data_IF_106604512170
#
_entry.id   IF_106604512170
#
_cell.length_a   1.000
_cell.length_b   1.000
_cell.length_c   1.000
_cell.angle_alpha   90.00
_cell.angle_beta   90.00
_cell.angle_gamma   90.00
#
_symmetry.space_group_name_H-M   'P 1'
#
loop_
_entity.id
_entity.type
_entity.pdbx_description
1 polymer ?
#
# COMPACT_ATOMS: atom_id res chain seq x y z
N UNK A 1 -15.94 6.00 1.38
CA UNK A 1 -15.72 5.65 2.98
C UNK A 1 -17.25 5.95 3.66
N UNK A 2 -17.31 4.51 4.12
CA UNK A 2 -18.74 4.44 5.07
C UNK A 2 -18.42 4.44 6.42
N UNK A 3 -19.51 4.91 7.33
CA UNK A 3 -19.04 5.11 8.80
C UNK A 3 -20.11 4.65 9.47
N UNK A 4 -20.29 3.38 10.32
CA UNK A 4 -21.36 3.04 11.28
C UNK A 4 -21.75 3.92 11.91
N UNK A 5 -22.75 3.38 12.72
CA UNK A 5 -23.21 4.20 14.31
C UNK A 5 -22.73 4.06 15.33
N UNK A 6 -21.44 2.45 14.99
CA UNK A 6 -20.84 2.23 16.22
C UNK A 6 -19.47 3.17 15.95
N UNK A 7 -19.11 3.93 14.57
CA UNK A 7 -18.02 4.71 14.91
C UNK A 7 -16.81 3.79 13.72
N UNK A 8 -17.31 2.81 13.17
CA UNK A 8 -16.39 1.74 12.26
C UNK A 8 -16.27 2.66 11.38
N UNK A 9 -15.39 2.27 10.61
CA UNK A 9 -14.98 3.27 9.16
C UNK A 9 -14.50 2.26 8.41
N UNK A 10 -15.72 1.79 7.06
CA UNK A 10 -15.19 0.54 5.91
C UNK A 10 -14.61 1.74 5.01
N UNK A 11 -13.85 1.35 4.15
CA UNK A 11 -13.31 2.19 3.31
C UNK A 11 -12.96 0.51 2.06
N UNK A 12 -13.52 1.35 1.14
CA UNK A 12 -13.51 0.50 -0.58
C UNK A 12 -12.20 1.17 -0.99
N UNK A 13 -11.54 0.22 -1.55
CA UNK A 13 -10.23 0.42 -2.58
C UNK A 13 -10.45 -0.29 -4.07
N UNK A 14 -10.05 0.54 -5.31
CA UNK A 14 -10.41 -0.45 -6.37
C UNK A 14 -8.72 -0.12 -6.98
N UNK A 15 -8.20 -1.62 -7.27
CA UNK A 15 -7.05 -1.10 -7.99
C UNK A 15 -6.58 -1.67 -9.00
N UNK A 16 -6.19 -0.95 -9.90
CA UNK A 16 -6.02 -1.31 -11.45
C UNK A 16 -4.22 -1.38 -11.92
N UNK A 17 -3.98 -2.60 -12.03
CA UNK A 17 -2.41 -2.84 -12.20
C UNK A 17 -2.21 -3.69 -13.45
N UNK A 18 -1.01 -3.66 -14.24
CA UNK A 18 -0.54 -4.19 -15.18
C UNK A 18 0.42 -5.36 -15.01
N UNK A 19 0.31 -6.49 -14.83
CA UNK A 19 1.93 -7.60 -14.28
C UNK A 19 1.35 -8.48 -14.85
N UNK A 20 2.94 -9.09 -15.25
CA UNK A 20 2.98 -10.48 -16.21
C UNK A 20 2.30 -10.16 -17.54
N UNK A 21 2.10 -9.28 -17.94
CA UNK A 21 1.47 -9.08 -19.15
C UNK A 21 -0.35 -9.36 -18.94
N UNK A 22 -0.47 -9.20 -17.78
CA UNK A 22 -2.02 -8.91 -17.46
C UNK A 22 -2.40 -7.52 -17.41
N UNK A 23 -4.05 -7.44 -17.48
CA UNK A 23 -4.80 -6.07 -17.04
C UNK A 23 -5.36 -6.86 -15.81
N UNK A 24 -5.29 -6.59 -14.38
CA UNK A 24 -6.06 -6.85 -13.48
C UNK A 24 -6.91 -5.60 -12.76
N UNK A 25 -8.15 -6.38 -11.90
CA UNK A 25 -8.66 -5.24 -11.30
C UNK A 25 -9.19 -5.89 -10.31
N UNK A 26 -8.90 -5.15 -9.39
CA UNK A 26 -9.30 -5.56 -7.40
C UNK A 26 -10.02 -4.80 -6.86
N UNK A 27 -10.90 -5.02 -6.16
CA UNK A 27 -11.41 -4.60 -5.22
C UNK A 27 -11.46 -5.36 -3.97
N UNK A 28 -10.97 -4.32 -2.68
CA UNK A 28 -10.85 -4.64 -1.42
C UNK A 28 -11.28 -3.91 -0.50
N UNK A 29 -12.06 -3.78 1.08
CA UNK A 29 -12.59 -3.64 1.64
C UNK A 29 -11.15 -3.27 2.72
N UNK A 30 -11.03 -2.04 3.74
CA UNK A 30 -10.31 -2.03 4.90
C UNK A 30 -10.90 -0.78 5.89
N UNK A 31 -10.35 -0.92 6.87
CA UNK A 31 -10.24 -0.03 8.43
C UNK A 31 -9.88 1.56 7.78
N UNK A 32 -9.34 1.69 6.43
CA UNK A 32 -8.82 3.22 5.89
C UNK A 32 -8.59 2.81 4.37
N UNK A 33 -8.21 3.70 4.09
CA UNK A 33 -8.17 4.18 2.28
C UNK A 33 -6.70 3.36 2.20
N UNK A 34 -5.62 3.52 3.01
CA UNK A 34 -4.54 3.06 3.07
C UNK A 34 -4.83 1.54 3.01
N UNK A 35 -5.22 0.87 3.98
CA UNK A 35 -5.66 -0.46 4.43
C UNK A 35 -6.05 -1.34 3.20
N UNK A 36 -7.29 -0.37 2.80
CA UNK A 36 -8.09 -1.28 1.30
C UNK A 36 -7.46 -1.46 0.02
N UNK A 37 -6.81 -0.28 -0.36
CA UNK A 37 -5.38 -0.15 -1.30
C UNK A 37 -4.47 -1.18 -1.29
N UNK A 38 -4.12 -1.24 -0.43
CA UNK A 38 -2.68 -2.67 -0.05
C UNK A 38 -3.82 -3.65 -0.03
N UNK A 39 -4.62 -4.35 0.61
CA UNK A 39 -5.20 -5.47 0.31
C UNK A 39 -5.57 -5.46 -1.30
N UNK A 40 -6.19 -4.92 -2.07
CA UNK A 40 -6.66 -4.59 -3.31
C UNK A 40 -5.17 -5.04 -4.33
N UNK A 41 -4.27 -4.50 -4.04
CA UNK A 41 -3.06 -4.35 -4.30
C UNK A 41 -2.20 -5.81 -4.72
N UNK A 42 -2.46 -6.21 -3.26
CA UNK A 42 -1.82 -7.87 -3.04
C UNK A 42 -2.88 -9.27 -3.79
N UNK A 43 -4.06 -9.09 -3.34
CA UNK A 43 -4.70 -9.55 -3.92
C UNK A 43 -4.90 -9.82 -5.15
N UNK A 44 -4.78 -8.36 -6.16
CA UNK A 44 -4.59 -8.25 -7.23
C UNK A 44 -3.49 -9.51 -7.96
N UNK A 45 -1.88 -8.70 -7.40
CA UNK A 45 -0.94 -9.55 -7.80
C UNK A 45 -0.54 -10.98 -6.95
N UNK A 46 -1.32 -11.16 -6.36
CA UNK A 46 -0.97 -12.75 -5.60
C UNK A 46 -1.82 -13.38 -6.46
N UNK A 47 -2.51 -13.29 -7.64
CA UNK A 47 -3.04 -14.19 -8.83
C UNK A 47 -2.11 -14.55 -9.79
N UNK A 48 -0.95 -13.76 -9.98
CA UNK A 48 0.45 -14.05 -10.83
C UNK A 48 1.39 -14.43 -9.91
N UNK A 49 1.50 -13.98 -8.90
CA UNK A 49 2.66 -14.10 -8.01
C UNK A 49 2.64 -14.42 -6.70
N UNK A 50 2.62 -16.18 -6.83
CA UNK A 50 1.74 -16.01 -5.63
C UNK A 50 3.15 -16.62 -4.25
N UNK A 51 3.89 -15.92 -4.43
CA UNK A 51 5.31 -15.81 -3.84
C UNK A 51 4.16 -14.46 -2.54
N UNK A 52 4.16 -13.73 -3.29
CA UNK A 52 3.11 -12.43 -2.66
C UNK A 52 2.37 -12.36 -1.33
N UNK A 53 1.91 -14.21 -1.34
CA UNK A 53 0.90 -14.47 -0.29
C UNK A 53 1.06 -14.08 1.38
N UNK A 54 2.75 -14.18 1.34
CA UNK A 54 2.59 -13.79 2.97
C UNK A 54 3.35 -12.32 3.12
N UNK A 55 2.94 -11.48 2.35
CA UNK A 55 3.54 -10.66 2.73
C UNK A 55 2.65 -9.48 3.57
N UNK A 56 2.76 -9.14 4.77
CA UNK A 56 2.49 -8.44 5.46
C UNK A 56 3.12 -6.81 5.50
N UNK A 57 1.99 -5.85 5.55
CA UNK A 57 2.43 -4.58 6.14
C UNK A 57 2.68 -4.42 7.76
N UNK A 58 3.33 -4.37 8.54
CA UNK A 58 3.44 -4.41 9.65
C UNK A 58 3.82 -3.25 10.37
N UNK A 59 4.07 -2.56 9.65
CA UNK A 59 3.89 -0.94 10.76
C UNK A 59 4.11 0.02 9.36
N UNK A 60 3.07 1.44 9.71
CA UNK A 60 2.70 2.55 9.00
C UNK A 60 3.13 3.95 9.63
N UNK A 61 4.09 4.73 9.29
CA UNK A 61 4.31 6.09 9.70
C UNK A 61 4.23 6.94 8.77
N UNK A 62 3.42 8.64 9.07
CA UNK A 62 3.30 9.58 8.45
C UNK A 62 4.10 10.36 9.00
N UNK A 63 5.07 11.37 8.72
CA UNK A 63 5.44 12.76 8.97
C UNK A 63 5.35 13.48 7.86
N UNK A 64 4.62 14.32 8.57
CA UNK A 64 4.79 16.07 7.61
C UNK A 64 5.71 16.68 7.56
N UNK A 65 6.89 17.02 6.36
CA UNK A 65 7.99 17.81 6.18
C UNK A 65 7.68 18.94 6.72
N UNK A 66 8.33 19.66 7.54
CA UNK A 66 8.09 20.78 7.71
C UNK A 66 8.56 22.02 6.45
N UNK A 67 7.95 23.40 6.15
CA UNK A 67 8.50 24.16 5.68
C UNK A 67 7.64 24.55 4.22
N UNK A 68 6.62 23.89 3.94
CA UNK A 68 5.32 24.52 3.19
C UNK A 68 4.15 24.76 4.00
N UNK A 69 3.62 26.27 4.29
CA UNK A 69 2.15 26.08 4.96
C UNK A 69 1.18 25.30 4.25
N UNK A 70 0.42 24.75 5.33
CA UNK A 70 -1.15 24.47 4.74
C UNK A 70 -1.39 22.73 3.64
N UNK A 71 -1.94 23.14 2.85
CA UNK A 71 -1.88 22.44 2.16
C UNK A 71 -0.94 21.70 1.18
N UNK A 72 0.08 22.68 1.17
CA UNK A 72 0.98 21.86 0.33
C UNK A 72 2.21 21.54 1.13
N UNK A 73 2.23 20.86 2.07
CA UNK A 73 2.98 20.41 3.21
C UNK A 73 3.20 18.98 2.55
N UNK A 74 4.42 18.67 2.48
CA UNK A 74 4.85 17.29 1.73
C UNK A 74 4.94 16.53 2.53
N UNK A 75 3.94 15.41 2.27
CA UNK A 75 3.87 14.31 3.36
C UNK A 75 5.11 12.88 2.84
N UNK A 76 5.36 12.28 4.20
CA UNK A 76 6.45 11.04 3.80
C UNK A 76 5.90 10.14 4.43
N UNK A 77 5.39 9.10 4.09
CA UNK A 77 5.05 8.13 4.38
C UNK A 77 6.16 6.51 4.76
N UNK A 78 6.28 6.44 5.53
CA UNK A 78 7.45 4.97 6.29
C UNK A 78 6.44 3.61 6.22
N UNK A 79 6.71 2.83 5.42
CA UNK A 79 6.13 1.60 6.21
C UNK A 79 7.10 0.18 5.81
N UNK A 80 6.53 -0.28 6.75
CA UNK A 80 7.43 -1.79 7.00
C UNK A 80 6.66 -2.82 6.73
N UNK A 81 7.32 -3.33 5.86
CA UNK A 81 6.46 -5.35 5.28
C UNK A 81 7.23 -6.35 5.53
N UNK A 82 7.08 -7.27 6.02
CA UNK A 82 7.36 -8.94 5.87
C UNK A 82 6.96 -9.99 5.15
N UNK A 83 7.66 -10.48 4.84
CA UNK A 83 7.36 -11.81 4.21
C UNK A 83 7.63 -12.90 5.12
N UNK A 84 7.30 -12.48 6.22
CA UNK A 84 7.29 -13.42 7.89
C UNK A 84 9.20 -14.27 8.02
N UNK A 85 9.82 -13.75 6.99
CA UNK A 85 11.15 -14.09 7.36
C UNK A 85 12.12 -13.47 7.82
N UNK A 86 11.68 -12.35 7.11
CA UNK A 86 12.37 -11.17 7.16
C UNK A 86 11.71 -9.58 6.38
N UNK A 87 12.03 -8.50 6.97
CA UNK A 87 11.52 -7.57 6.79
C UNK A 87 12.34 -6.25 6.23
N UNK A 88 11.70 -5.36 5.62
CA UNK A 88 11.92 -4.31 4.55
C UNK A 88 11.43 -2.93 5.15
N UNK A 89 12.13 -2.13 5.01
CA UNK A 89 11.06 -0.37 4.71
C UNK A 89 11.62 0.13 3.40
N UNK A 90 10.36 1.13 3.36
CA UNK A 90 9.93 1.88 2.26
C UNK A 90 9.38 3.07 2.28
N UNK A 91 9.92 3.76 1.94
CA UNK A 91 9.70 5.29 1.36
C UNK A 91 8.75 6.60 0.37
N UNK A 92 7.35 6.39 0.81
CA UNK A 92 7.00 7.64 -0.18
C UNK A 92 6.95 8.97 0.32
N UNK A 93 7.18 9.51 -1.18
CA UNK A 93 6.97 11.59 -0.56
C UNK A 93 6.18 12.14 -1.42
N UNK A 94 4.88 12.63 -1.28
CA UNK A 94 4.60 13.23 -1.78
C UNK A 94 3.52 14.12 -0.84
N UNK A 95 3.30 15.35 -1.67
CA UNK A 95 2.16 16.35 -0.85
C UNK A 95 0.73 15.58 -0.60
N UNK A 96 0.45 14.84 -1.44
CA UNK A 96 -0.94 13.95 -1.00
C UNK A 96 -0.66 12.71 -0.06
N UNK A 97 -1.55 12.63 1.20
CA UNK A 97 -0.57 11.54 1.88
C UNK A 97 -1.17 9.96 0.91
N UNK A 98 -2.26 9.95 0.29
CA UNK A 98 -3.01 8.76 -0.27
C UNK A 98 -1.97 8.65 -1.54
N UNK A 99 -1.25 9.58 -1.81
CA UNK A 99 0.29 9.18 -3.04
C UNK A 99 1.51 8.85 -2.57
N UNK A 100 1.73 9.24 -1.18
CA UNK A 100 2.87 9.11 -0.83
C UNK A 100 2.81 7.62 0.36
N UNK A 101 1.47 7.00 0.08
CA UNK A 101 1.24 5.90 0.52
C UNK A 101 1.30 4.72 -0.16
N UNK A 102 0.55 5.08 -1.66
CA UNK A 102 0.94 4.46 -2.65
C UNK A 102 1.96 4.23 -3.07
N UNK A 103 2.91 4.85 -3.65
CA UNK A 103 3.99 4.83 -3.60
C UNK A 103 4.90 4.18 -3.30
N UNK A 104 5.35 4.29 -1.67
CA UNK A 104 5.39 3.29 -0.06
C UNK A 104 5.14 1.73 -0.83
N UNK A 105 3.57 1.37 -0.90
CA UNK A 105 3.16 -0.09 -1.12
C UNK A 105 3.31 -0.39 -1.99
N UNK A 106 3.99 0.42 -3.54
CA UNK A 106 4.32 -0.33 -4.70
C UNK A 106 5.54 -0.54 -4.59
N UNK A 107 6.45 0.18 -3.68
CA UNK A 107 7.58 -0.13 -3.85
C UNK A 107 8.04 -1.77 -2.69
N UNK A 108 7.36 -1.73 -2.02
CA UNK A 108 7.43 -2.89 -0.94
C UNK A 108 6.94 -3.94 -1.48
N UNK A 109 6.27 -3.83 -2.46
CA UNK A 109 5.69 -5.00 -3.13
C UNK A 109 7.03 -5.17 -4.14
N UNK A 110 7.65 -4.63 -4.71
CA UNK A 110 8.27 -4.18 -5.86
C UNK A 110 9.16 -5.36 -5.26
N UNK A 111 9.78 -4.56 -4.01
CA UNK A 111 10.81 -5.38 -3.92
C UNK A 111 10.97 -6.43 -2.99
N UNK A 112 9.77 -6.54 -2.21
CA UNK A 112 9.09 -8.07 -2.46
C UNK A 112 9.39 -9.37 -3.17
N UNK A 113 8.50 -8.98 -4.62
CA UNK A 113 9.05 -9.41 -5.84
C UNK A 113 10.45 -9.87 -6.20
N UNK A 114 11.34 -8.32 -6.71
CA UNK A 114 12.19 -9.24 -6.61
C UNK A 114 13.90 -10.19 -5.47
N UNK A 115 12.93 -9.68 -4.14
CA UNK A 115 13.72 -11.33 -2.93
C UNK A 115 13.42 -12.15 -3.77
N UNK A 116 11.96 -12.24 -3.96
CA UNK A 116 11.37 -13.95 -4.54
C UNK A 116 12.41 -14.11 -6.13
N UNK A 117 12.92 -13.91 -6.52
CA UNK A 117 13.67 -13.82 -7.64
C UNK A 117 12.45 -13.91 -9.19
N UNK A 118 11.41 -13.02 -8.93
CA UNK A 118 10.62 -12.99 -9.81
C UNK A 118 10.85 -11.63 -10.81
N UNK A 119 10.83 -12.33 -11.86
CA UNK A 119 11.26 -11.03 -13.10
C UNK A 119 10.13 -10.39 -13.82
#
# INVERSE_FOLDING_TARGET
VEQSEKGEVVTEAIVKVTAGGKHLEQTSQGNGPVNALDKALRAALEKIYPELANLELIDYKVRILEGVKGTGAVTRVLIETTDGNSQWDTLGVHENVIAASWNAISDAVTYGLLKANVK
#
